data_IF_338302611216
#
_entry.id   IF_338302611216
#
_cell.length_a   1.000
_cell.length_b   1.000
_cell.length_c   1.000
_cell.angle_alpha   90.00
_cell.angle_beta   90.00
_cell.angle_gamma   90.00
#
_symmetry.space_group_name_H-M   'P 1'
#
loop_
_entity.id
_entity.type
_entity.pdbx_description
1 polymer ?
#
# COMPACT_ATOMS: atom_id res chain seq x y z
N UNK A 1 16.78 -17.37 2.01
CA UNK A 1 17.18 -18.65 0.68
C UNK A 1 17.41 -16.88 -0.40
N UNK A 2 18.47 -17.34 -0.98
CA UNK A 2 19.12 -16.41 -1.76
C UNK A 2 18.28 -16.58 -3.28
N UNK A 3 17.22 -15.43 -3.74
CA UNK A 3 16.62 -15.33 -4.84
C UNK A 3 17.25 -16.47 -5.91
N UNK A 4 18.29 -15.81 -6.46
CA UNK A 4 19.20 -16.25 -7.13
C UNK A 4 19.34 -17.90 -7.73
N UNK A 5 19.04 -18.22 -6.67
CA UNK A 5 19.44 -19.66 -6.01
C UNK A 5 18.38 -20.44 -6.66
N UNK A 6 16.73 -19.83 -5.82
CA UNK A 6 15.68 -20.26 -6.11
C UNK A 6 14.86 -20.67 -7.59
N UNK A 7 15.90 -19.26 -8.73
CA UNK A 7 15.12 -18.70 -9.61
C UNK A 7 16.44 -19.98 -10.71
N UNK A 8 17.73 -20.34 -10.63
CA UNK A 8 18.17 -21.25 -11.40
C UNK A 8 17.90 -22.59 -11.09
N UNK A 9 17.91 -22.87 -9.42
CA UNK A 9 16.94 -24.44 -9.21
C UNK A 9 15.78 -24.60 -9.99
N UNK A 10 15.01 -23.42 -10.25
CA UNK A 10 13.48 -23.81 -10.81
C UNK A 10 13.76 -24.04 -12.55
N UNK A 11 14.71 -23.14 -12.90
CA UNK A 11 14.79 -23.57 -14.54
C UNK A 11 16.00 -24.55 -15.17
N UNK A 12 16.86 -24.64 -14.13
CA UNK A 12 17.62 -25.49 -14.90
C UNK A 12 17.46 -26.82 -15.34
N UNK A 13 16.16 -27.74 -14.39
CA UNK A 13 15.63 -28.79 -15.34
C UNK A 13 15.10 -28.86 -16.08
N UNK A 14 14.64 -27.77 -16.94
CA UNK A 14 13.89 -27.35 -17.84
C UNK A 14 14.78 -26.85 -19.39
N UNK A 15 16.01 -26.89 -19.08
CA UNK A 15 16.89 -26.29 -20.08
C UNK A 15 17.88 -27.15 -20.63
N UNK A 16 18.43 -27.54 -21.07
CA UNK A 16 19.53 -27.90 -21.51
C UNK A 16 21.11 -27.53 -22.17
N UNK A 17 21.79 -27.49 -21.14
CA UNK A 17 22.95 -26.82 -20.73
C UNK A 17 23.37 -26.12 -19.81
N UNK A 18 24.17 -24.87 -19.82
CA UNK A 18 23.91 -23.74 -19.15
C UNK A 18 22.81 -22.85 -19.09
N UNK A 19 22.07 -22.48 -18.06
CA UNK A 19 21.34 -21.16 -18.24
C UNK A 19 21.86 -20.17 -18.69
N UNK A 20 21.33 -18.95 -19.53
CA UNK A 20 22.20 -17.83 -19.85
C UNK A 20 22.59 -17.14 -18.63
N UNK A 21 23.53 -16.60 -18.43
CA UNK A 21 23.98 -15.39 -17.58
C UNK A 21 22.56 -14.56 -17.26
N UNK A 22 22.71 -14.03 -17.94
CA UNK A 22 21.39 -12.78 -17.91
C UNK A 22 20.18 -13.09 -17.69
N UNK A 23 19.40 -14.30 -17.61
CA UNK A 23 18.48 -15.22 -16.98
C UNK A 23 18.01 -14.72 -15.95
N UNK A 24 18.55 -15.06 -14.49
CA UNK A 24 18.59 -14.25 -13.66
C UNK A 24 18.52 -12.37 -12.82
N UNK A 25 19.32 -12.01 -13.47
CA UNK A 25 19.09 -10.31 -13.11
C UNK A 25 17.73 -9.99 -14.26
N UNK A 26 17.54 -10.46 -15.43
CA UNK A 26 16.47 -9.96 -16.46
C UNK A 26 15.33 -10.33 -15.45
N UNK A 27 15.32 -11.64 -15.13
CA UNK A 27 13.97 -12.03 -13.74
C UNK A 27 13.50 -10.68 -12.84
N UNK A 28 14.76 -10.89 -12.12
CA UNK A 28 14.93 -9.43 -10.72
C UNK A 28 14.60 -8.36 -11.22
N UNK A 29 15.18 -7.51 -12.12
CA UNK A 29 14.74 -6.59 -12.63
C UNK A 29 13.33 -5.95 -13.03
N UNK A 30 12.74 -7.34 -14.13
CA UNK A 30 11.50 -6.63 -14.69
C UNK A 30 10.48 -7.19 -13.35
N UNK A 31 10.81 -7.72 -12.16
CA UNK A 31 9.70 -8.19 -11.20
C UNK A 31 9.79 -7.04 -10.04
N UNK A 32 11.31 -6.28 -10.16
CA UNK A 32 11.13 -5.66 -8.75
C UNK A 32 11.32 -4.42 -9.96
N UNK A 33 10.97 -3.75 -10.92
CA UNK A 33 10.57 -2.63 -11.49
C UNK A 33 8.76 -2.75 -12.57
N UNK A 34 8.84 -1.25 -12.53
CA UNK A 34 7.93 -0.88 -13.71
C UNK A 34 7.65 -1.94 -14.81
N UNK A 35 8.92 -2.15 -15.42
CA UNK A 35 9.10 -3.51 -16.24
C UNK A 35 8.02 -4.17 -16.34
N UNK A 36 7.57 -4.87 -14.93
CA UNK A 36 6.80 -5.81 -14.36
C UNK A 36 5.33 -5.72 -14.11
N UNK A 37 5.51 -4.02 -13.95
CA UNK A 37 3.97 -3.48 -13.57
C UNK A 37 3.79 -2.26 -14.28
N UNK A 38 2.38 -2.23 -14.18
CA UNK A 38 1.67 -0.69 -14.73
C UNK A 38 0.63 -0.29 -13.94
N UNK A 39 1.01 1.15 -13.54
CA UNK A 39 0.06 1.78 -12.34
C UNK A 39 -1.53 2.62 -13.24
N UNK A 40 -2.33 2.28 -12.72
CA UNK A 40 -3.24 3.20 -12.90
C UNK A 40 -3.23 4.79 -12.84
N UNK A 41 -3.47 5.44 -14.48
CA UNK A 41 -2.55 6.66 -14.22
C UNK A 41 -2.85 7.96 -12.93
N UNK A 42 -4.90 7.49 -12.57
CA UNK A 42 -5.36 8.16 -11.62
C UNK A 42 -4.29 8.03 -10.44
N UNK A 43 -4.05 6.88 -9.87
CA UNK A 43 -3.46 6.63 -9.16
C UNK A 43 -2.65 7.81 -8.19
N UNK A 44 -1.20 7.44 -9.48
CA UNK A 44 0.07 7.93 -9.86
C UNK A 44 -0.45 9.78 -9.62
N UNK A 45 -1.43 10.12 -10.39
CA UNK A 45 -2.01 11.35 -10.34
C UNK A 45 -2.31 12.13 -8.79
N UNK A 46 -2.94 11.05 -8.55
CA UNK A 46 -3.79 11.52 -7.37
C UNK A 46 -3.05 11.11 -6.09
N UNK A 47 -1.68 10.59 -5.67
CA UNK A 47 -1.10 10.43 -4.73
C UNK A 47 0.29 11.97 -4.54
N UNK A 48 0.62 12.17 -6.11
CA UNK A 48 1.52 13.10 -6.25
C UNK A 48 0.73 14.40 -5.70
N UNK A 49 -0.29 14.41 -6.40
CA UNK A 49 -1.15 15.91 -6.05
C UNK A 49 -1.58 15.94 -4.46
N UNK A 50 -2.36 15.01 -3.90
CA UNK A 50 -1.91 14.51 -2.65
C UNK A 50 -0.63 15.14 -1.44
N UNK A 51 0.44 14.51 -2.07
CA UNK A 51 2.21 14.86 -1.54
C UNK A 51 2.17 16.49 -1.62
N UNK A 52 2.02 16.85 -2.32
CA UNK A 52 1.40 18.43 -2.49
C UNK A 52 0.66 19.18 -1.39
N UNK A 53 -0.52 18.90 -0.65
CA UNK A 53 -1.39 19.31 0.11
C UNK A 53 -0.28 19.74 1.38
N UNK A 54 -0.92 20.55 1.79
CA UNK A 54 -0.34 21.38 3.06
C UNK A 54 -1.01 20.46 4.72
N UNK A 55 -1.50 19.08 4.08
CA UNK A 55 -2.20 18.42 5.39
C UNK A 55 -1.09 17.34 5.32
N UNK A 56 -0.36 17.14 4.42
CA UNK A 56 1.17 16.21 4.31
C UNK A 56 2.15 16.54 5.16
N UNK A 57 2.34 17.83 5.69
CA UNK A 57 3.03 18.08 6.85
C UNK A 57 3.52 17.55 7.76
N UNK A 58 4.36 17.22 8.53
CA UNK A 58 4.52 16.82 9.88
C UNK A 58 3.84 17.59 11.04
N UNK A 59 3.38 19.02 10.65
CA UNK A 59 3.22 20.31 11.60
C UNK A 59 1.89 20.61 11.15
N UNK A 60 1.00 19.93 10.35
CA UNK A 60 -0.20 20.12 9.98
C UNK A 60 -1.36 19.74 10.68
N UNK A 61 -2.36 20.52 11.24
CA UNK A 61 -3.80 19.82 11.54
C UNK A 61 -4.86 20.67 10.85
N UNK A 62 -5.52 19.64 10.38
CA UNK A 62 -5.27 17.57 10.37
C UNK A 62 -4.19 17.37 9.46
N UNK A 63 -3.53 16.37 9.81
CA UNK A 63 -2.50 15.98 9.00
C UNK A 63 -2.91 14.54 8.32
N UNK A 64 -2.09 13.99 7.24
CA UNK A 64 -2.21 12.90 6.86
C UNK A 64 -1.65 12.07 6.11
N UNK A 65 -1.13 11.02 6.42
CA UNK A 65 -0.22 10.08 6.42
C UNK A 65 -0.51 9.30 5.54
N UNK A 66 0.07 8.93 4.30
CA UNK A 66 -0.55 7.96 3.77
C UNK A 66 0.62 6.73 3.54
N UNK A 67 0.36 5.77 3.54
CA UNK A 67 1.16 4.34 3.89
C UNK A 67 0.27 3.06 2.35
N UNK A 68 1.25 2.21 2.40
CA UNK A 68 1.25 0.81 1.52
C UNK A 68 0.68 -0.31 2.63
N UNK A 69 -0.02 -0.98 2.81
CA UNK A 69 -0.48 -2.33 3.28
C UNK A 69 -0.72 -3.66 2.39
N UNK A 70 0.50 -4.15 2.23
CA UNK A 70 0.05 -5.44 1.16
C UNK A 70 0.53 -6.94 1.71
N UNK A 71 -0.47 -8.08 1.10
CA UNK A 71 0.33 -9.16 0.94
C UNK A 71 1.28 -9.52 -0.05
N UNK A 72 2.57 -9.06 -0.30
CA UNK A 72 3.50 -9.08 -0.74
C UNK A 72 4.85 -8.86 0.05
N UNK A 73 6.25 -9.29 -0.92
CA UNK A 73 7.73 -9.47 -0.55
C UNK A 73 8.35 -7.99 -0.57
N UNK A 74 9.40 -8.14 -0.01
CA UNK A 74 9.84 -6.50 0.40
C UNK A 74 10.21 -5.58 -0.73
N UNK A 75 10.28 -6.19 -2.02
CA UNK A 75 10.76 -5.57 -3.24
C UNK A 75 8.90 -4.07 -3.54
N UNK A 76 8.30 -4.37 -2.66
CA UNK A 76 7.12 -2.73 -3.05
C UNK A 76 7.77 -1.44 -3.29
N UNK A 77 8.52 -1.34 -2.19
CA UNK A 77 9.13 0.44 -2.12
C UNK A 77 10.05 0.09 -3.39
N UNK A 78 10.75 -1.16 -4.18
CA UNK A 78 11.36 0.04 -4.97
C UNK A 78 10.95 -0.37 -6.59
N UNK A 79 9.49 -1.35 -6.65
CA UNK A 79 8.56 -1.25 -7.62
C UNK A 79 7.74 -0.25 -7.55
N UNK A 80 7.33 0.05 -6.63
CA UNK A 80 6.07 1.68 -6.49
C UNK A 80 7.50 2.63 -6.43
N UNK A 81 8.50 2.97 -6.33
CA UNK A 81 9.92 4.21 -7.02
C UNK A 81 9.90 4.00 -8.56
N UNK A 82 9.90 2.71 -9.23
CA UNK A 82 10.59 2.91 -10.54
C UNK A 82 8.90 3.02 -11.31
N UNK A 83 7.82 2.91 -10.84
CA UNK A 83 6.90 3.51 -11.29
C UNK A 83 6.57 4.93 -11.14
N UNK A 84 7.65 5.76 -10.40
CA UNK A 84 7.57 7.42 -10.28
C UNK A 84 6.77 7.83 -9.26
N UNK A 85 6.90 6.98 -8.08
CA UNK A 85 6.61 8.24 -6.79
C UNK A 85 7.31 7.67 -5.60
N UNK A 86 7.45 8.94 -5.46
CA UNK A 86 8.76 9.21 -3.67
C UNK A 86 8.18 8.39 -2.87
N UNK A 87 8.42 7.32 -1.97
CA UNK A 87 8.62 6.33 -1.16
C UNK A 87 9.59 6.13 -0.30
N UNK A 88 8.89 6.57 1.24
CA UNK A 88 9.88 6.28 2.25
C UNK A 88 10.20 4.68 2.55
N UNK A 89 11.42 4.32 2.62
CA UNK A 89 11.60 3.35 2.54
C UNK A 89 11.57 2.63 3.95
N UNK A 90 10.70 3.49 5.26
CA UNK A 90 10.36 3.23 6.00
C UNK A 90 9.34 1.70 6.15
N UNK A 91 9.88 0.35 6.75
CA UNK A 91 8.94 -0.85 6.82
C UNK A 91 8.56 -1.53 8.21
N UNK A 92 8.04 -2.47 8.41
CA UNK A 92 8.18 -3.10 9.66
C UNK A 92 9.66 -3.34 10.41
N UNK A 93 9.49 -2.86 11.72
CA UNK A 93 10.97 -3.57 11.99
C UNK A 93 12.01 -2.56 11.74
N UNK A 94 11.59 -1.19 11.09
CA UNK A 94 12.88 -0.48 10.50
C UNK A 94 13.22 0.80 11.52
N UNK A 95 14.42 1.04 12.16
CA UNK A 95 14.53 2.57 13.15
C UNK A 95 14.20 3.33 12.26
N UNK A 96 13.10 3.70 13.05
CA UNK A 96 12.89 5.09 12.58
C UNK A 96 14.15 6.32 13.14
N UNK A 97 14.63 6.86 12.37
CA UNK A 97 15.25 8.29 12.76
C UNK A 97 14.96 9.39 12.28
N UNK A 98 14.97 10.53 13.19
CA UNK A 98 14.66 11.88 12.83
C UNK A 98 16.02 12.65 11.53
N UNK A 99 14.86 11.87 10.38
CA UNK A 99 15.71 12.89 9.11
C UNK A 99 15.47 13.98 9.12
N UNK A 100 16.87 14.47 8.77
CA UNK A 100 16.80 16.22 8.22
C UNK A 100 15.70 16.54 7.04
N UNK A 101 14.92 17.82 7.22
CA UNK A 101 14.84 18.66 5.64
C UNK A 101 14.31 17.54 4.54
N UNK A 102 13.44 16.45 4.83
CA UNK A 102 13.54 15.81 3.52
C UNK A 102 12.49 16.09 2.92
N UNK A 103 12.54 16.05 1.41
CA UNK A 103 11.89 16.46 0.37
C UNK A 103 10.27 15.25 0.53
N UNK A 104 9.19 15.93 0.53
CA UNK A 104 8.04 15.08 0.97
C UNK A 104 7.74 13.63 0.03
N UNK A 105 7.27 12.73 0.80
CA UNK A 105 6.90 11.40 -0.46
C UNK A 105 5.88 11.56 -0.73
N UNK A 106 5.62 10.75 -1.33
CA UNK A 106 4.09 10.54 -2.04
C UNK A 106 3.69 9.50 -1.10
N UNK A 107 4.36 8.58 -0.48
CA UNK A 107 4.22 7.63 0.46
C UNK A 107 5.34 7.24 1.44
N UNK A 108 4.41 7.26 2.45
CA UNK A 108 5.60 7.31 4.30
C UNK A 108 5.48 5.87 4.13
N UNK A 109 5.27 5.01 4.26
CA UNK A 109 5.64 4.18 4.96
C UNK A 109 5.14 2.63 4.01
N UNK A 110 5.95 1.75 4.18
CA UNK A 110 5.17 0.49 3.55
C UNK A 110 5.27 -1.06 4.53
N UNK A 111 4.34 -1.57 4.39
CA UNK A 111 4.09 -2.77 5.25
C UNK A 111 4.16 -3.72 4.18
N UNK A 112 4.39 -5.08 4.47
CA UNK A 112 4.37 -5.99 3.46
C UNK A 112 4.29 -7.44 4.48
N UNK A 113 3.83 -8.32 4.09
CA UNK A 113 3.26 -9.62 4.82
C UNK A 113 4.21 -10.45 5.26
N UNK A 114 5.48 -10.22 4.60
CA UNK A 114 6.70 -11.30 5.00
C UNK A 114 7.79 -10.18 6.13
N UNK A 115 7.43 -9.12 6.17
CA UNK A 115 8.42 -8.48 7.09
C UNK A 115 7.27 -8.40 8.39
N UNK A 116 6.07 -8.63 8.18
CA UNK A 116 5.60 -8.80 9.53
C UNK A 116 4.95 -10.14 9.89
N UNK A 117 4.99 -11.20 8.95
CA UNK A 117 4.73 -12.74 8.90
C UNK A 117 3.53 -12.78 9.20
N UNK A 118 2.52 -12.02 8.49
CA UNK A 118 0.88 -12.38 8.88
C UNK A 118 0.48 -11.97 7.45
N UNK A 119 -0.62 -12.37 6.72
CA UNK A 119 -1.03 -11.59 5.69
C UNK A 119 -1.97 -10.94 6.00
N UNK A 120 -3.25 -9.76 5.23
CA UNK A 120 -4.35 -9.64 5.53
C UNK A 120 -5.16 -10.95 5.29
N UNK A 121 -6.26 -11.08 6.24
CA UNK A 121 -7.04 -10.37 6.86
C UNK A 121 -6.32 -10.19 8.24
N UNK A 122 -5.50 -11.14 8.91
CA UNK A 122 -5.21 -10.83 10.04
C UNK A 122 -4.94 -8.99 10.37
N UNK A 123 -5.67 -9.20 11.71
CA UNK A 123 -5.21 -7.63 12.11
C UNK A 123 -3.95 -7.28 12.28
N UNK A 124 -3.04 -8.45 12.80
CA UNK A 124 -1.28 -7.39 12.57
C UNK A 124 -0.86 -7.09 11.78
N UNK A 125 -1.35 -7.03 10.73
CA UNK A 125 -0.73 -6.43 9.90
C UNK A 125 -1.19 -5.07 9.77
N UNK A 126 -2.49 -4.46 10.27
CA UNK A 126 -3.02 -3.22 9.89
C UNK A 126 -2.12 -2.87 11.64
N UNK A 127 -2.11 -3.29 12.38
CA UNK A 127 -1.12 -3.19 14.05
C UNK A 127 0.20 -2.94 13.66
N UNK A 128 0.88 -3.34 12.99
CA UNK A 128 2.03 -2.86 12.01
C UNK A 128 2.42 -1.68 11.62
N UNK A 129 0.92 -1.22 10.81
CA UNK A 129 0.95 -0.29 10.32
C UNK A 129 0.99 1.10 11.21
N UNK A 130 -0.37 0.42 12.35
CA UNK A 130 0.04 1.73 13.52
C UNK A 130 0.96 1.90 14.43
N UNK A 131 1.81 0.63 13.93
CA UNK A 131 2.95 0.76 15.33
C UNK A 131 4.40 1.26 14.68
N UNK A 132 4.12 1.67 13.08
CA UNK A 132 5.31 2.20 12.63
C UNK A 132 4.76 3.69 12.66
N UNK A 133 3.43 4.14 12.41
CA UNK A 133 3.05 5.37 12.19
C UNK A 133 3.09 5.75 13.85
N UNK A 134 3.15 5.18 15.18
CA UNK A 134 3.61 5.66 16.46
C UNK A 134 5.01 6.13 16.39
N UNK A 135 5.75 4.99 15.53
CA UNK A 135 7.37 5.59 15.46
C UNK A 135 7.67 6.69 15.32
N UNK A 136 6.97 6.77 13.76
CA UNK A 136 6.97 8.03 13.24
C UNK A 136 6.65 9.19 13.85
N UNK A 137 6.01 9.53 14.40
CA UNK A 137 4.98 10.12 15.14
C UNK A 137 6.17 10.56 16.75
N UNK A 138 6.51 9.60 17.66
CA UNK A 138 7.68 9.71 18.75
C UNK A 138 9.17 10.22 18.14
N UNK A 139 9.16 9.93 17.37
CA UNK A 139 10.43 10.74 16.17
C UNK A 139 10.53 11.65 15.68
N UNK A 140 9.07 12.38 15.86
CA UNK A 140 9.00 13.88 15.47
C UNK A 140 8.59 15.07 16.88
N UNK A 141 8.57 14.00 17.86
CA UNK A 141 7.87 14.70 19.13
C UNK A 141 6.55 14.62 19.43
N UNK A 142 6.07 13.83 19.00
CA UNK A 142 4.45 13.80 19.05
C UNK A 142 4.02 12.14 19.41
N UNK A 143 3.27 12.18 19.76
CA UNK A 143 2.75 10.49 20.44
C UNK A 143 1.29 10.47 19.99
N UNK A 144 1.21 9.12 19.41
CA UNK A 144 0.41 8.11 18.99
C UNK A 144 -1.30 7.94 19.56
N UNK A 145 -2.02 8.48 19.23
CA UNK A 145 -3.25 8.20 20.08
C UNK A 145 -4.31 7.71 18.88
N UNK A 146 -4.60 6.55 19.10
CA UNK A 146 -5.92 5.92 18.63
C UNK A 146 -7.04 7.33 18.06
N UNK A 147 -7.59 7.57 19.51
CA UNK A 147 -8.93 8.74 18.94
C UNK A 147 -8.43 9.90 18.58
N UNK A 148 -6.98 10.15 18.02
CA UNK A 148 -6.54 11.74 17.56
C UNK A 148 -6.24 11.18 15.83
N UNK A 149 -6.55 9.99 15.33
CA UNK A 149 -6.61 9.46 13.74
C UNK A 149 -7.53 8.50 13.48
N UNK A 150 -8.01 9.02 12.50
CA UNK A 150 -8.92 8.61 11.43
C UNK A 150 -8.11 7.59 10.59
N UNK A 151 -8.52 6.13 11.02
CA UNK A 151 -7.73 5.30 10.24
C UNK A 151 -8.36 4.67 8.96
N UNK A 152 -8.19 5.18 7.68
CA UNK A 152 -8.63 4.34 6.47
C UNK A 152 -7.69 3.66 5.40
N UNK A 153 -8.56 2.21 5.01
CA UNK A 153 -7.51 1.68 4.14
C UNK A 153 -8.62 1.57 2.92
N UNK A 154 -7.65 1.62 1.89
CA UNK A 154 -8.82 1.60 0.72
C UNK A 154 -7.86 0.41 0.00
N UNK A 155 -8.75 -0.61 -0.94
CA UNK A 155 -8.49 -1.48 -1.25
C UNK A 155 -9.79 -2.40 -2.07
N UNK A 156 -9.24 -3.21 -3.11
CA UNK A 156 -9.94 -3.87 -4.05
C UNK A 156 -10.79 -5.45 -3.51
N UNK A 157 -10.22 -5.73 -2.55
CA UNK A 157 -10.59 -6.85 -2.41
C UNK A 157 -11.74 -6.92 -1.08
N UNK A 158 -12.68 -7.88 -0.93
CA UNK A 158 -14.26 -7.48 0.15
C UNK A 158 -13.68 -7.85 1.25
N UNK A 159 -12.40 -9.34 1.80
CA UNK A 159 -12.69 -10.00 2.63
C UNK A 159 -11.09 -9.80 2.99
N UNK A 160 -9.82 -9.13 2.09
CA UNK A 160 -8.59 -9.32 2.74
C UNK A 160 -8.85 -7.47 3.13
N UNK A 161 -8.98 -6.95 2.18
CA UNK A 161 -9.07 -5.23 2.67
C UNK A 161 -9.88 -4.89 3.84
N UNK A 162 -11.67 -4.81 2.62
CA UNK A 162 -12.54 -4.30 3.85
C UNK A 162 -12.20 -5.00 5.13
N UNK A 163 -13.19 -6.11 5.11
CA UNK A 163 -13.16 -7.01 6.32
C UNK A 163 -11.76 -6.71 6.88
N UNK A 164 -10.38 -7.22 7.02
CA UNK A 164 -9.28 -7.06 7.36
C UNK A 164 -9.31 -5.83 8.03
N UNK A 165 -9.64 -4.36 7.54
CA UNK A 165 -9.49 -3.47 7.86
C UNK A 165 -10.44 -3.08 9.11
N UNK A 166 -11.71 -3.29 9.08
CA UNK A 166 -13.11 -3.16 10.04
C UNK A 166 -12.60 -4.03 11.06
N UNK A 167 -11.99 -5.65 10.82
CA UNK A 167 -11.49 -5.99 12.31
C UNK A 167 -10.71 -5.73 12.97
N UNK A 168 -9.66 -4.87 12.48
CA UNK A 168 -8.92 -4.31 12.91
C UNK A 168 -9.10 -2.58 13.69
N UNK A 169 -10.44 -2.34 13.55
CA UNK A 169 -11.16 -1.24 13.83
C UNK A 169 -10.41 -0.03 13.16
N UNK A 170 -10.58 -0.05 11.47
CA UNK A 170 -9.95 1.15 10.77
C UNK A 170 -11.25 1.08 10.06
N UNK A 171 -11.53 2.10 9.16
CA UNK A 171 -12.60 2.36 8.12
C UNK A 171 -12.25 1.74 6.87
N UNK A 172 -12.83 1.37 5.76
CA UNK A 172 -12.59 1.01 4.47
C UNK A 172 -13.35 1.56 3.64
N UNK A 173 -12.57 1.68 2.38
CA UNK A 173 -13.06 1.83 0.82
C UNK A 173 -12.64 1.43 -0.14
N UNK A 174 -13.71 0.44 -0.88
CA UNK A 174 -13.44 -0.68 -1.80
C UNK A 174 -13.33 0.47 -3.05
N UNK A 175 -12.06 0.24 -3.87
CA UNK A 175 -11.94 0.69 -5.42
C UNK A 175 -12.24 -0.34 -6.31
N UNK A 176 -13.25 -0.35 -6.90
CA UNK A 176 -14.01 -1.54 -7.99
C UNK A 176 -13.51 -0.06 -9.23
N UNK A 177 -12.56 -0.73 -10.34
CA UNK A 177 -12.38 -0.31 -11.50
C UNK A 177 -13.38 -0.77 -12.62
N UNK A 178 -14.63 -1.96 -12.06
CA UNK A 178 -15.23 -2.34 -13.58
C UNK A 178 -14.33 -3.18 -14.22
N UNK A 179 -15.07 -4.58 -14.52
CA UNK A 179 -14.61 -4.92 -15.74
C UNK A 179 -13.54 -4.42 -16.53
N UNK A 180 -12.75 -3.50 -16.77
CA UNK A 180 -11.47 -3.01 -16.90
C UNK A 180 -10.44 -4.01 -16.99
N UNK A 181 -10.89 -5.09 -17.55
CA UNK A 181 -10.12 -6.74 -17.76
C UNK A 181 -8.59 -6.17 -18.76
N UNK A 182 -7.55 -5.25 -17.68
CA UNK A 182 -6.45 -5.91 -17.54
C UNK A 182 -6.30 -7.14 -17.20
N UNK A 183 -5.74 -7.92 -18.14
CA UNK A 183 -6.26 -9.95 -17.21
C UNK A 183 -5.76 -10.49 -16.28
N UNK A 184 -4.82 -9.33 -15.71
CA UNK A 184 -4.61 -9.67 -14.20
C UNK A 184 -4.85 -8.63 -13.05
N UNK A 185 -6.39 -8.37 -13.34
CA UNK A 185 -6.74 -7.91 -12.00
C UNK A 185 -7.59 -9.01 -11.03
N UNK A 186 -7.30 -9.10 -9.99
CA UNK A 186 -7.88 -10.28 -9.21
C UNK A 186 -8.41 -9.89 -7.74
N UNK A 187 -9.33 -8.27 -8.35
CA UNK A 187 -10.32 -7.98 -7.01
C UNK A 187 -11.75 -8.64 -7.16
N UNK A 188 -12.08 -9.11 -6.01
CA UNK A 188 -13.28 -9.17 -5.59
C UNK A 188 -14.56 -8.36 -5.31
N UNK A 189 -14.43 -6.95 -5.50
CA UNK A 189 -15.50 -6.26 -5.90
C UNK A 189 -16.55 -6.20 -6.65
N UNK A 190 -17.38 -5.68 -6.28
CA UNK A 190 -18.63 -6.19 -6.95
C UNK A 190 -19.61 -5.85 -8.40
N UNK A 191 -18.66 -4.97 -8.56
CA UNK A 191 -18.96 -4.26 -10.03
C UNK A 191 -19.58 -3.07 -10.00
N UNK A 192 -19.66 -2.57 -9.23
CA UNK A 192 -20.83 -1.73 -8.79
C UNK A 192 -20.31 -0.38 -7.76
N UNK A 193 -20.35 0.87 -8.51
CA UNK A 193 -20.28 2.33 -7.33
C UNK A 193 -21.54 1.89 -6.34
N UNK A 194 -21.68 2.51 -5.43
CA UNK A 194 -22.15 2.77 -4.41
C UNK A 194 -21.55 2.45 -3.06
N UNK A 195 -22.63 1.28 -2.02
CA UNK A 195 -21.61 0.65 -0.47
C UNK A 195 -21.93 -0.48 -0.73
N UNK A 196 -21.47 -1.19 0.52
CA UNK A 196 -21.58 -1.93 0.26
C UNK A 196 -21.79 -2.95 2.65
N UNK A 197 -22.29 -3.50 2.81
CA UNK A 197 -22.33 -4.13 4.11
C UNK A 197 -20.91 -5.06 4.19
N UNK A 198 -20.03 -4.80 5.25
CA UNK A 198 -19.12 -5.49 5.49
C UNK A 198 -19.24 -5.60 7.28
N UNK A 199 -18.67 -6.82 8.00
CA UNK A 199 -18.34 -6.37 9.33
C UNK A 199 -19.30 -5.45 9.89
N UNK A 200 -20.93 -5.65 9.26
CA UNK A 200 -21.71 -4.18 10.07
C UNK A 200 -21.42 -2.89 9.62
N UNK A 201 -20.85 -2.65 8.93
CA UNK A 201 -20.33 -1.21 9.06
C UNK A 201 -20.84 -0.72 6.80
N UNK A 202 -21.03 0.27 6.57
CA UNK A 202 -21.17 0.84 5.18
C UNK A 202 -20.10 1.29 4.56
N UNK A 203 -19.48 0.09 3.71
CA UNK A 203 -18.23 0.41 2.84
C UNK A 203 -18.48 1.35 1.70
N UNK A 204 -18.01 2.37 1.51
CA UNK A 204 -17.98 3.20 -0.25
C UNK A 204 -17.41 2.25 -1.09
N UNK A 205 -17.81 2.23 -2.45
CA UNK A 205 -17.63 1.78 -3.28
C UNK A 205 -17.42 2.87 -4.44
N UNK A 206 -15.70 2.80 -4.80
CA UNK A 206 -15.70 3.98 -6.07
C UNK A 206 -14.58 3.41 -6.96
N UNK A 207 -14.85 3.94 -8.30
CA UNK A 207 -14.60 3.51 -9.83
C UNK A 207 -12.60 3.27 -9.54
N UNK A 208 -12.67 5.22 -9.00
CA UNK A 208 -11.35 5.81 -9.17
C UNK A 208 -10.59 5.98 -8.16
N UNK A 209 -9.72 6.92 -7.86
CA UNK A 209 -8.97 7.20 -6.66
C UNK A 209 -9.62 9.05 -6.72
N UNK A 210 -10.19 9.63 -8.22
CA UNK A 210 -10.21 11.04 -8.00
C UNK A 210 -11.22 11.12 -6.93
N UNK A 211 -12.47 9.94 -6.59
CA UNK A 211 -13.64 10.20 -5.66
C UNK A 211 -12.93 9.79 -4.63
N UNK A 212 -12.19 9.64 -4.35
CA UNK A 212 -11.56 10.07 -2.73
C UNK A 212 -11.11 11.62 -2.30
N UNK A 213 -11.04 12.05 -3.12
CA UNK A 213 -10.67 13.83 -2.98
C UNK A 213 -9.81 13.94 -2.33
N UNK A 214 -9.78 14.78 -1.79
CA UNK A 214 -8.11 15.68 -1.50
C UNK A 214 -7.74 15.39 -0.18
N UNK A 215 -8.39 14.85 0.50
CA UNK A 215 -7.95 14.60 2.24
C UNK A 215 -8.13 12.68 2.52
N UNK A 216 -7.66 12.00 1.28
CA UNK A 216 -7.33 10.87 1.22
C UNK A 216 -8.92 9.85 1.77
N UNK A 217 -9.89 10.25 1.36
CA UNK A 217 -11.34 10.00 1.25
C UNK A 217 -12.01 10.15 2.84
N UNK A 218 -11.15 10.89 3.86
CA UNK A 218 -12.18 11.31 5.22
C UNK A 218 -13.52 12.04 4.98
N UNK A 219 -13.90 12.73 4.00
CA UNK A 219 -15.16 13.31 3.69
C UNK A 219 -16.25 11.94 3.36
N UNK A 220 -15.72 11.09 2.60
CA UNK A 220 -16.84 9.49 2.77
C UNK A 220 -17.03 8.91 4.02
N UNK A 221 -16.58 9.20 5.44
CA UNK A 221 -16.41 8.47 6.33
C UNK A 221 -17.77 9.40 7.10
N UNK A 222 -18.11 10.50 6.94
CA UNK A 222 -18.71 11.52 7.85
C UNK A 222 -20.22 11.80 6.94
N UNK A 223 -20.78 10.50 6.48
CA UNK A 223 -22.05 9.93 5.73
C UNK A 223 -23.04 9.13 6.78
N UNK A 224 -23.30 10.03 7.98
CA UNK A 224 -23.98 9.45 8.57
C UNK A 224 -24.84 10.56 9.03
#
# INVERSE_FOLDING_TARGET
>A
MELSKVITKTFQPHHQGSLPSDLTPNLINRFWSKEGYTAFPDVLSYLQKLSAQPSRLASSSPRLVVGVITNSDDRVPDVLSSLGLRVNRLRHGSKVEKEAEQEQKDIDFCIMSYDVGCEKPDDKIFDAATSLLSSILDSEGSVYRKEDWELLYVGDEVKKDAQGAIDAGWNAVIMDRGGEKDMAYEGDAPGVEGFMEVGGKKVPILKDFEALGTYGGHHLLASE
#
